data_IF_186428936772
#
_entry.id   IF_186428936772
#
_cell.length_a   1.000
_cell.length_b   1.000
_cell.length_c   1.000
_cell.angle_alpha   90.00
_cell.angle_beta   90.00
_cell.angle_gamma   90.00
#
_symmetry.space_group_name_H-M   'P 1'
#
loop_
_entity.id
_entity.type
_entity.pdbx_description
1 polymer ?
#
# COMPACT_ATOMS: atom_id res chain seq x y z
N UNK A 1 9.98 -2.28 9.07
CA UNK A 1 10.31 -1.74 8.24
C UNK A 1 11.84 -1.09 8.47
N UNK A 2 12.64 -1.49 7.70
CA UNK A 2 14.08 -0.43 8.17
C UNK A 2 14.31 -0.30 7.01
N UNK A 3 14.75 1.33 7.37
CA UNK A 3 15.50 2.50 6.84
C UNK A 3 16.84 2.70 7.05
N UNK A 4 17.82 2.56 5.53
CA UNK A 4 18.79 2.45 5.16
C UNK A 4 19.61 4.00 4.68
N UNK A 5 20.24 4.59 4.90
CA UNK A 5 20.95 5.37 3.82
C UNK A 5 21.62 4.87 2.50
N UNK A 6 21.46 4.99 1.59
CA UNK A 6 22.02 4.65 0.29
C UNK A 6 21.47 3.00 0.12
N UNK A 7 20.75 2.18 -0.72
CA UNK A 7 20.37 1.18 -0.77
C UNK A 7 18.93 0.79 -1.60
N UNK A 8 19.17 -0.51 -1.98
CA UNK A 8 18.46 -1.05 -2.71
C UNK A 8 16.98 -1.06 -2.12
N UNK A 9 15.52 -1.05 -2.57
CA UNK A 9 14.10 -1.54 -2.37
C UNK A 9 13.94 -3.04 -2.09
N UNK A 10 13.93 -3.73 -1.11
CA UNK A 10 13.86 -5.29 -0.88
C UNK A 10 12.52 -5.53 -0.56
N UNK A 11 12.05 -6.44 -0.84
CA UNK A 11 10.75 -6.85 -0.32
C UNK A 11 10.46 -8.70 -0.23
N UNK A 12 10.39 -8.82 1.21
CA UNK A 12 10.74 -10.32 1.38
C UNK A 12 12.01 -11.11 0.96
N UNK A 13 13.15 -10.30 0.92
CA UNK A 13 14.13 -10.61 0.41
C UNK A 13 14.62 -10.92 -0.89
N UNK A 14 13.41 -10.31 -1.54
CA UNK A 14 13.46 -10.08 -3.20
C UNK A 14 13.46 -8.52 -3.31
N UNK A 15 14.56 -8.57 -4.67
CA UNK A 15 14.02 -6.91 -5.19
C UNK A 15 12.76 -6.72 -5.50
N UNK A 16 12.13 -5.31 -4.89
CA UNK A 16 10.72 -4.91 -5.66
C UNK A 16 10.09 -4.81 -6.41
N UNK A 17 10.99 -4.88 -7.62
CA UNK A 17 10.45 -5.20 -9.08
C UNK A 17 9.95 -6.19 -9.80
N UNK A 18 10.99 -7.22 -8.63
CA UNK A 18 10.85 -8.69 -8.76
C UNK A 18 9.72 -9.12 -8.18
N UNK A 19 9.08 -8.78 -6.97
CA UNK A 19 7.55 -8.93 -6.28
C UNK A 19 6.67 -8.26 -6.44
N UNK A 20 7.12 -7.12 -7.24
CA UNK A 20 5.65 -6.39 -8.18
C UNK A 20 6.06 -6.11 -9.83
N UNK A 21 5.91 -6.91 -10.65
CA UNK A 21 6.56 -7.01 -11.98
C UNK A 21 5.35 -5.83 -12.50
N UNK A 22 4.22 -5.10 -11.98
CA UNK A 22 3.28 -4.22 -12.84
C UNK A 22 4.06 -2.96 -12.77
N UNK A 23 3.86 -2.39 -13.80
CA UNK A 23 4.15 -0.76 -14.09
C UNK A 23 3.75 0.14 -13.27
N UNK A 24 2.52 -0.36 -13.16
CA UNK A 24 1.39 0.59 -12.50
C UNK A 24 1.89 0.16 -10.63
N UNK A 25 2.45 -0.49 -10.08
CA UNK A 25 2.96 -0.84 -9.06
C UNK A 25 4.40 -0.15 -8.78
N UNK A 26 5.23 0.07 -9.93
CA UNK A 26 6.35 0.57 -9.86
C UNK A 26 6.29 2.13 -9.45
N UNK A 27 4.78 3.13 -10.23
CA UNK A 27 4.39 4.15 -9.99
C UNK A 27 4.26 4.26 -8.52
N UNK A 28 3.44 3.63 -7.85
CA UNK A 28 2.66 3.42 -6.43
C UNK A 28 3.52 3.54 -5.50
N UNK A 29 4.48 2.60 -5.45
CA UNK A 29 5.64 2.70 -4.37
C UNK A 29 6.78 3.76 -4.20
N UNK A 30 7.27 4.49 -6.09
CA UNK A 30 8.11 5.35 -6.16
C UNK A 30 7.43 6.54 -5.90
N UNK A 31 5.60 6.70 -5.29
CA UNK A 31 5.08 7.87 -5.52
C UNK A 31 6.36 8.41 -3.96
N UNK A 32 5.45 7.68 -2.65
CA UNK A 32 6.19 8.60 -1.64
C UNK A 32 7.83 9.09 -1.89
N UNK A 33 8.92 8.55 -2.53
CA UNK A 33 10.36 9.63 -2.45
C UNK A 33 10.57 10.20 -3.98
N UNK A 34 9.28 10.33 -4.59
CA UNK A 34 8.91 10.95 -5.76
C UNK A 34 8.02 12.43 -4.81
N UNK A 35 7.50 12.66 -4.33
CA UNK A 35 6.94 13.81 -3.18
C UNK A 35 7.77 14.28 -2.43
N UNK A 36 8.62 13.75 -1.59
CA UNK A 36 9.79 14.07 -1.32
C UNK A 36 11.06 14.58 -2.25
N UNK A 37 10.96 14.17 -3.16
CA UNK A 37 11.98 14.29 -4.51
C UNK A 37 13.71 13.81 -3.98
N UNK A 38 13.63 12.44 -2.93
CA UNK A 38 14.58 11.78 -2.60
C UNK A 38 14.85 10.67 -3.48
N UNK A 39 13.64 10.32 -4.58
CA UNK A 39 14.17 9.33 -5.86
C UNK A 39 15.37 8.39 -5.72
N UNK A 40 15.95 7.52 -5.23
CA UNK A 40 17.33 6.91 -5.22
C UNK A 40 18.31 6.98 -4.09
N UNK A 41 17.66 7.85 -3.24
CA UNK A 41 18.54 7.74 -1.78
C UNK A 41 18.65 6.94 -0.63
N UNK A 42 17.29 6.61 -0.56
CA UNK A 42 17.17 5.79 0.79
C UNK A 42 16.58 4.04 0.18
N UNK A 43 17.21 3.00 0.70
CA UNK A 43 17.48 1.58 0.70
C UNK A 43 15.91 1.32 1.87
N UNK A 44 15.67 0.79 1.47
CA UNK A 44 14.54 -0.06 2.71
C UNK A 44 14.05 -1.91 2.64
N UNK A 45 14.42 -2.39 3.66
CA UNK A 45 13.91 -3.74 3.54
C UNK A 45 12.76 -3.81 4.24
N UNK A 46 11.81 -4.32 3.72
CA UNK A 46 10.13 -4.26 3.84
C UNK A 46 10.02 -6.07 4.40
N UNK A 47 9.66 -6.75 5.34
CA UNK A 47 8.42 -7.95 5.58
C UNK A 47 6.68 -7.66 5.54
N UNK A 48 6.46 -8.31 4.55
CA UNK A 48 4.86 -8.15 3.86
C UNK A 48 4.44 -9.68 4.31
N UNK A 49 3.24 -9.92 5.18
CA UNK A 49 2.51 -11.06 5.40
C UNK A 49 1.07 -10.80 4.93
N UNK A 50 0.32 -11.98 4.30
CA UNK A 50 -1.19 -11.61 4.26
C UNK A 50 -1.70 -10.96 3.05
N UNK A 51 -2.59 -11.38 2.75
CA UNK A 51 -3.26 -10.20 1.59
C UNK A 51 -2.78 -10.61 0.54
N UNK A 52 -3.00 -10.32 -0.83
CA UNK A 52 -2.96 -10.39 -1.93
C UNK A 52 -1.95 -9.22 -3.00
N UNK A 53 -1.43 -9.18 -3.75
CA UNK A 53 -0.24 -8.27 -4.21
C UNK A 53 -1.14 -6.82 -4.20
N UNK A 54 -1.91 -6.35 -4.60
CA UNK A 54 -2.37 -4.67 -4.66
C UNK A 54 -2.72 -4.56 -3.17
N UNK A 55 -3.21 -5.33 -1.92
CA UNK A 55 -3.16 -4.62 -1.38
C UNK A 55 -1.46 -4.65 0.14
N UNK A 56 -1.07 -5.28 -0.21
CA UNK A 56 0.45 -5.72 0.06
C UNK A 56 1.27 -4.25 -0.37
N UNK A 57 1.06 -4.02 -1.63
CA UNK A 57 1.41 -2.94 -2.52
C UNK A 57 1.04 -1.90 -1.73
N UNK A 58 -0.66 -1.54 -1.14
CA UNK A 58 -0.69 -0.38 -0.40
C UNK A 58 -0.03 -0.56 1.11
N UNK A 59 0.10 -1.41 1.82
CA UNK A 59 0.12 -1.53 2.67
C UNK A 59 1.94 -1.09 3.12
N UNK A 60 3.10 -1.64 1.78
CA UNK A 60 4.22 -0.55 1.01
C UNK A 60 4.31 0.52 1.10
N UNK A 61 3.85 1.14 -0.05
CA UNK A 61 3.58 2.61 0.37
C UNK A 61 3.10 3.24 1.06
N UNK A 62 2.10 2.82 2.23
CA UNK A 62 1.80 3.54 3.35
C UNK A 62 3.37 3.39 4.30
N UNK A 63 4.02 2.27 4.87
CA UNK A 63 4.80 1.65 5.09
C UNK A 63 6.00 2.51 5.17
N UNK A 64 6.28 2.62 3.95
CA UNK A 64 6.89 3.85 3.04
C UNK A 64 7.19 5.41 3.57
N UNK A 65 5.89 5.62 3.32
CA UNK A 65 5.39 7.54 4.26
C UNK A 65 5.65 7.31 5.43
N UNK A 66 5.50 6.47 6.45
CA UNK A 66 5.92 6.62 7.31
C UNK A 66 6.99 6.58 8.31
N UNK A 67 7.54 5.62 7.83
CA UNK A 67 9.02 5.85 8.12
C UNK A 67 9.47 6.94 7.54
N UNK A 68 9.30 7.41 6.15
CA UNK A 68 10.16 8.36 5.77
C UNK A 68 9.45 9.90 7.24
N UNK A 69 8.41 9.80 7.51
CA UNK A 69 8.31 10.66 8.69
C UNK A 69 8.50 10.15 10.01
N UNK A 70 8.86 9.04 10.11
CA UNK A 70 9.79 8.71 11.30
C UNK A 70 10.88 9.34 11.28
N UNK A 71 11.74 9.31 10.01
CA UNK A 71 13.22 9.86 10.11
C UNK A 71 13.35 10.93 9.84
N UNK A 72 12.13 11.87 9.42
CA UNK A 72 12.32 13.71 9.29
C UNK A 72 11.10 13.82 9.43
N UNK A 73 10.30 14.76 10.48
CA UNK A 73 9.04 14.88 10.85
C UNK A 73 8.67 16.16 9.56
N UNK A 74 9.53 16.73 8.83
CA UNK A 74 9.48 17.90 7.59
C UNK A 74 8.60 16.92 6.35
N UNK A 75 9.06 15.92 6.36
CA UNK A 75 8.04 14.97 5.18
C UNK A 75 6.60 14.99 5.43
N UNK A 76 6.12 15.22 6.53
CA UNK A 76 4.75 14.69 7.02
C UNK A 76 3.56 15.46 6.03
N UNK A 77 3.97 17.20 6.03
CA UNK A 77 3.10 17.61 4.95
C UNK A 77 2.99 17.43 3.84
N UNK A 78 4.11 17.26 3.03
CA UNK A 78 4.00 16.92 1.84
C UNK A 78 3.61 15.53 1.60
N UNK A 79 3.54 14.66 2.40
CA UNK A 79 3.48 13.01 2.24
C UNK A 79 1.25 12.94 2.76
N UNK A 80 0.87 14.14 3.48
CA UNK A 80 -0.35 13.88 3.38
C UNK A 80 -1.05 15.17 2.90
N UNK A 81 -0.58 16.21 2.34
CA UNK A 81 -1.49 16.55 0.88
C UNK A 81 -1.26 15.25 -0.09
N UNK A 82 -0.87 14.46 -0.37
CA UNK A 82 -0.84 13.39 -1.33
C UNK A 82 -1.85 11.97 -0.43
N UNK A 83 -1.91 12.07 0.53
CA UNK A 83 -2.40 11.07 1.13
C UNK A 83 -2.12 10.04 1.08
N UNK A 84 -1.06 9.82 1.45
CA UNK A 84 0.00 8.84 1.61
C UNK A 84 0.15 8.23 2.78
N UNK A 85 -0.29 8.94 3.69
CA UNK A 85 -0.13 8.92 5.33
C UNK A 85 -1.51 8.24 6.04
N UNK A 86 -2.71 8.41 4.89
CA UNK A 86 -3.85 7.78 5.11
C UNK A 86 -3.78 6.21 5.46
N UNK A 87 -4.53 5.23 6.33
CA UNK A 87 -4.95 4.09 6.01
C UNK A 87 -6.11 4.27 5.22
N UNK A 88 -6.05 3.08 4.14
CA UNK A 88 -7.28 2.42 3.26
C UNK A 88 -8.14 1.51 4.23
N UNK A 89 -9.46 2.50 4.97
CA UNK A 89 -10.42 1.81 5.67
C UNK A 89 -11.21 0.86 5.16
N UNK A 90 -10.98 0.47 3.62
CA UNK A 90 -11.89 -0.72 3.07
C UNK A 90 -11.39 -2.26 3.52
N UNK A 91 -12.47 -2.84 3.56
CA UNK A 91 -12.30 -4.31 4.32
C UNK A 91 -13.73 -4.92 3.71
N UNK A 92 -13.41 -6.06 3.08
CA UNK A 92 -14.46 -7.01 2.65
C UNK A 92 -15.47 -7.20 3.70
N UNK A 93 -16.80 -6.72 3.29
CA UNK A 93 -17.80 -6.51 3.67
C UNK A 93 -18.36 -8.55 3.73
N UNK A 94 -18.83 -8.50 5.35
CA UNK A 94 -19.27 -10.24 5.39
C UNK A 94 -20.31 -10.53 4.40
N UNK A 95 -20.60 -11.83 4.23
CA UNK A 95 -22.02 -12.25 4.14
C UNK A 95 -22.65 -12.43 5.10
N UNK A 96 -24.27 -11.71 4.36
CA UNK A 96 -25.12 -11.28 5.46
C UNK A 96 -26.35 -12.41 4.76
N UNK A 97 -27.28 -13.06 6.14
CA UNK A 97 -28.40 -13.99 6.20
C UNK A 97 -29.28 -13.41 4.91
N UNK A 98 -29.93 -14.51 4.40
CA UNK A 98 -31.11 -13.68 3.80
C UNK A 98 -30.80 -13.08 2.42
N UNK A 99 -29.50 -13.04 2.15
CA UNK A 99 -28.32 -12.56 0.56
C UNK A 99 -28.15 -13.52 -0.32
N UNK A 100 -28.20 -13.25 -1.47
CA UNK A 100 -27.74 -14.01 -2.44
C UNK A 100 -26.74 -14.65 -2.75
N UNK A 101 -25.95 -14.68 -1.63
CA UNK A 101 -24.23 -15.32 -1.94
C UNK A 101 -23.31 -14.35 -1.56
N UNK A 102 -24.04 -12.99 -1.70
CA UNK A 102 -22.43 -12.14 -1.87
C UNK A 102 -23.09 -10.85 -0.18
N UNK A 103 -22.14 -9.88 0.01
CA UNK A 103 -22.66 -9.78 0.45
C UNK A 103 -23.70 -7.40 0.88
N UNK A 104 -24.21 -7.71 -0.60
CA UNK A 104 -25.08 -6.54 -1.06
C UNK A 104 -26.44 -7.37 -1.91
N UNK A 105 -25.86 -8.54 -2.71
CA UNK A 105 -26.68 -9.07 -3.64
C UNK A 105 -27.81 -9.60 -3.14
N UNK A 106 -29.34 -9.14 -3.27
CA UNK A 106 -30.31 -9.37 -3.04
C UNK A 106 -30.89 -10.73 -4.11
N UNK A 107 -31.49 -11.63 -3.06
CA UNK A 107 -32.48 -12.80 -4.63
C UNK A 107 -33.22 -11.75 -5.27
N UNK A 108 -33.63 -12.14 -6.56
CA UNK A 108 -34.59 -11.52 -7.56
C UNK A 108 -36.20 -12.02 -6.86
N UNK A 109 -36.90 -11.54 -6.45
CA UNK A 109 -38.16 -11.28 -6.28
C UNK A 109 -39.26 -11.32 -7.21
N UNK A 110 -39.78 -13.12 -7.46
CA UNK A 110 -40.75 -12.66 -8.35
C UNK A 110 -42.31 -11.62 -8.30
N UNK A 111 -41.98 -10.75 -9.54
CA UNK A 111 -43.31 -9.78 -9.17
C UNK A 111 -44.94 -10.75 -9.51
N UNK A 112 -45.49 -10.65 -8.78
CA UNK A 112 -47.13 -11.06 -8.87
C UNK A 112 -48.27 -10.05 -9.35
#
# INVERSE_FOLDING_TARGET
>A
MWLEKNGKIVVNENPIEKYFPAATAAKKYEEPLRVTNHLGQFGVSIKVRGGGSSGQLGAVVQGLANTLVAFDASFREPLAKNSLLTRDSREKERRKYGLAGKARARKQSPKR
#
